data_IF_995030549981
#
_entry.id   IF_995030549981
#
_cell.length_a   1.000
_cell.length_b   1.000
_cell.length_c   1.000
_cell.angle_alpha   90.00
_cell.angle_beta   90.00
_cell.angle_gamma   90.00
#
_symmetry.space_group_name_H-M   'P 1'
#
loop_
_entity.id
_entity.type
_entity.pdbx_description
1 polymer ?
#
# COMPACT_ATOMS: atom_id res chain seq x y z
N UNK A 1 4.99 24.61 -37.47
CA UNK A 1 4.08 24.55 -36.01
C UNK A 1 4.48 24.29 -34.97
N UNK A 2 3.91 24.96 -33.74
CA UNK A 2 4.66 24.99 -32.43
C UNK A 2 3.44 24.19 -31.97
N UNK A 3 4.06 22.51 -31.35
CA UNK A 3 3.28 22.06 -30.47
C UNK A 3 3.25 22.25 -29.24
N UNK A 4 1.95 22.43 -28.91
CA UNK A 4 1.81 22.44 -27.47
C UNK A 4 1.78 21.50 -26.04
N UNK A 5 2.79 21.33 -25.71
CA UNK A 5 2.56 20.16 -24.51
C UNK A 5 1.61 20.14 -23.40
N UNK A 6 0.78 19.97 -23.01
CA UNK A 6 -0.36 19.88 -22.31
C UNK A 6 -0.04 18.32 -21.13
N UNK A 7 1.09 19.46 -20.54
CA UNK A 7 1.42 18.63 -19.33
C UNK A 7 -0.14 18.10 -18.23
N UNK A 8 -0.38 16.40 -18.62
CA UNK A 8 -1.94 16.16 -17.87
C UNK A 8 -0.79 16.26 -16.16
N UNK A 9 -1.80 16.93 -15.04
CA UNK A 9 -1.56 17.20 -13.42
C UNK A 9 -2.68 15.95 -13.37
N UNK A 10 -2.26 14.83 -13.04
CA UNK A 10 -3.33 14.03 -12.49
C UNK A 10 -3.38 14.35 -10.90
N UNK A 11 -5.22 14.27 -11.22
CA UNK A 11 -6.16 15.33 -9.73
C UNK A 11 -5.43 14.29 -8.29
N UNK A 12 -5.06 14.59 -7.28
CA UNK A 12 -5.00 13.94 -6.77
C UNK A 12 -6.14 13.60 -6.03
N UNK A 13 -6.59 12.17 -5.29
CA UNK A 13 -7.54 11.56 -4.90
C UNK A 13 -8.49 12.28 -3.79
N UNK A 14 -9.14 12.15 -3.92
CA UNK A 14 -10.01 13.27 -2.43
C UNK A 14 -10.63 11.84 -1.54
N UNK A 15 -9.56 11.72 -0.60
CA UNK A 15 -10.03 10.67 0.62
C UNK A 15 -10.33 11.90 1.55
N UNK A 16 -12.06 10.91 1.85
CA UNK A 16 -12.24 11.64 3.22
C UNK A 16 -13.47 10.83 3.79
N UNK A 17 -13.32 10.74 5.49
CA UNK A 17 -14.07 10.08 6.22
C UNK A 17 -15.31 11.23 6.78
N UNK A 18 -16.20 10.73 6.28
CA UNK A 18 -17.60 11.35 6.74
C UNK A 18 -18.43 10.47 7.77
N UNK A 19 -19.10 10.84 8.49
CA UNK A 19 -20.42 10.29 8.85
C UNK A 19 -22.00 10.97 8.50
N UNK A 20 -22.07 9.49 7.78
CA UNK A 20 -23.49 9.49 7.26
C UNK A 20 -24.82 8.96 8.40
N UNK A 21 -25.89 9.19 8.08
CA UNK A 21 -27.07 8.80 8.69
C UNK A 21 -27.08 7.07 9.00
N UNK A 22 -26.20 7.10 7.95
CA UNK A 22 -25.92 4.74 8.57
C UNK A 22 -24.65 5.04 9.38
N UNK A 23 -23.62 5.69 9.88
CA UNK A 23 -22.28 5.86 10.28
C UNK A 23 -20.94 6.50 9.67
N UNK A 24 -19.95 6.02 9.88
CA UNK A 24 -18.78 6.23 9.40
C UNK A 24 -18.48 5.37 7.95
N UNK A 25 -17.91 6.29 7.21
CA UNK A 25 -18.09 5.50 5.87
C UNK A 25 -16.30 6.70 5.26
N UNK A 26 -15.86 5.27 4.22
CA UNK A 26 -14.62 5.76 4.24
C UNK A 26 -15.33 6.29 2.50
N UNK A 27 -14.76 7.61 2.11
CA UNK A 27 -14.88 7.40 1.02
C UNK A 27 -13.88 7.71 0.12
N UNK A 28 -13.60 7.62 -1.04
CA UNK A 28 -12.22 7.78 -2.12
C UNK A 28 -12.86 8.46 -3.67
N UNK A 29 -12.41 9.80 -3.66
CA UNK A 29 -13.19 10.34 -5.23
C UNK A 29 -14.80 10.78 -4.58
N UNK A 30 -15.27 10.40 -3.52
CA UNK A 30 -16.76 10.97 -4.17
C UNK A 30 -17.63 9.37 -3.49
N UNK A 31 -16.87 8.23 -3.90
CA UNK A 31 -17.22 6.71 -3.49
C UNK A 31 -17.34 6.11 -2.37
N UNK A 32 -18.13 5.22 -1.43
CA UNK A 32 -17.96 4.23 -0.41
C UNK A 32 -16.91 3.52 -1.13
N UNK A 33 -15.66 3.05 -0.08
CA UNK A 33 -14.83 2.36 -0.13
C UNK A 33 -14.40 1.18 1.06
N UNK A 34 -14.80 0.66 0.90
CA UNK A 34 -14.46 -0.84 1.40
C UNK A 34 -13.61 -1.32 1.96
N UNK A 35 -12.71 -1.41 3.07
CA UNK A 35 -10.95 -2.04 2.74
C UNK A 35 -11.03 -3.81 3.05
N UNK A 36 -10.52 -4.43 2.04
CA UNK A 36 -10.26 -5.56 2.14
C UNK A 36 -8.59 -5.63 1.93
N UNK A 37 -8.47 -5.57 3.61
CA UNK A 37 -7.09 -5.34 3.73
C UNK A 37 -6.23 -6.61 4.26
N UNK A 38 -4.95 -7.08 4.06
CA UNK A 38 -4.26 -7.90 3.85
C UNK A 38 -3.06 -7.32 4.70
N UNK A 39 -3.15 -7.73 5.92
CA UNK A 39 -1.24 -7.73 6.58
C UNK A 39 -0.50 -8.56 6.08
N UNK A 40 0.46 -7.94 5.71
CA UNK A 40 1.55 -8.24 4.73
C UNK A 40 2.77 -7.99 5.04
N UNK A 41 3.73 -8.49 4.88
CA UNK A 41 5.07 -8.90 5.36
C UNK A 41 6.17 -9.91 4.70
N UNK A 42 6.90 -9.84 3.76
CA UNK A 42 7.66 -11.08 3.07
C UNK A 42 9.11 -11.29 4.08
N UNK A 43 9.04 -12.90 3.93
CA UNK A 43 9.91 -13.50 4.79
C UNK A 43 9.84 -14.60 4.05
N UNK A 44 11.16 -15.08 3.35
CA UNK A 44 11.54 -16.82 2.85
C UNK A 44 11.54 -17.84 4.01
N UNK A 45 10.92 -19.12 3.60
CA UNK A 45 11.04 -20.15 4.47
C UNK A 45 12.50 -19.97 5.22
N UNK A 46 12.73 -20.07 6.20
CA UNK A 46 13.73 -20.60 7.05
C UNK A 46 14.56 -19.29 7.87
N UNK A 47 13.55 -17.72 7.14
CA UNK A 47 13.79 -16.64 7.66
C UNK A 47 12.52 -15.98 8.73
N UNK A 48 13.26 -14.91 9.23
CA UNK A 48 12.05 -14.32 10.39
C UNK A 48 12.13 -12.78 10.33
N UNK A 49 11.77 -12.20 10.90
CA UNK A 49 11.47 -10.83 11.18
C UNK A 49 12.82 -9.78 10.85
N UNK A 50 13.80 -10.64 11.19
CA UNK A 50 15.09 -9.47 10.99
C UNK A 50 15.31 -9.70 9.13
N UNK A 51 14.49 -10.54 8.45
CA UNK A 51 14.79 -10.14 7.45
C UNK A 51 14.32 -9.16 6.51
N UNK A 52 14.67 -8.79 5.99
CA UNK A 52 14.13 -7.49 5.33
C UNK A 52 14.28 -7.33 3.32
N UNK A 53 13.39 -7.11 2.96
CA UNK A 53 13.01 -7.61 1.48
C UNK A 53 13.55 -6.02 0.67
N UNK A 54 13.68 -5.05 2.19
CA UNK A 54 14.09 -3.84 1.01
C UNK A 54 15.56 -3.51 1.10
N UNK A 55 16.23 -4.24 1.57
CA UNK A 55 17.62 -4.48 1.42
C UNK A 55 18.42 -5.52 0.31
N UNK A 56 17.03 -5.76 -0.27
CA UNK A 56 17.48 -6.77 -1.53
C UNK A 56 18.02 -5.90 -3.02
N UNK A 57 18.30 -6.84 -4.23
CA UNK A 57 18.18 -6.15 -5.50
C UNK A 57 16.54 -5.75 -5.89
N UNK A 58 16.66 -4.34 -6.38
CA UNK A 58 15.43 -3.69 -7.05
C UNK A 58 15.26 -4.94 -8.03
N UNK A 59 15.28 -5.75 -8.60
CA UNK A 59 15.18 -6.71 -9.48
C UNK A 59 14.46 -8.56 -8.95
N UNK A 60 15.11 -8.17 -7.24
CA UNK A 60 14.06 -9.21 -6.76
C UNK A 60 13.20 -8.47 -6.03
N UNK A 61 13.00 -7.07 -5.33
CA UNK A 61 11.76 -6.87 -4.95
C UNK A 61 10.86 -6.65 -5.54
N UNK A 62 11.01 -6.47 -7.06
CA UNK A 62 9.65 -6.18 -7.89
C UNK A 62 9.68 -8.04 -8.53
N UNK A 63 10.42 -8.89 -8.05
CA UNK A 63 9.82 -10.11 -8.70
C UNK A 63 8.98 -10.70 -7.14
N UNK A 64 9.45 -10.28 -5.80
CA UNK A 64 8.57 -10.66 -5.14
C UNK A 64 7.32 -10.12 -4.86
N UNK A 65 7.37 -8.55 -5.30
CA UNK A 65 6.04 -7.94 -5.35
C UNK A 65 4.92 -8.57 -6.37
N UNK A 66 5.52 -8.75 -7.68
CA UNK A 66 5.00 -9.50 -8.92
C UNK A 66 4.02 -10.51 -8.33
N UNK A 67 4.57 -11.29 -7.83
CA UNK A 67 4.48 -12.80 -7.39
C UNK A 67 2.83 -12.44 -6.37
N UNK A 68 3.49 -11.68 -5.11
CA UNK A 68 2.75 -11.66 -3.94
C UNK A 68 1.08 -10.74 -3.90
N UNK A 69 1.50 -9.50 -4.83
CA UNK A 69 0.34 -8.36 -4.92
C UNK A 69 -0.45 -9.23 -6.30
N UNK A 70 0.17 -9.82 -7.04
CA UNK A 70 -0.78 -10.47 -8.23
C UNK A 70 -1.38 -11.30 -7.31
N UNK A 71 -1.15 -11.99 -6.49
CA UNK A 71 -1.85 -13.04 -5.42
C UNK A 71 -3.18 -12.29 -4.80
N UNK A 72 -3.18 -11.39 -3.77
CA UNK A 72 -3.35 -10.61 -3.23
C UNK A 72 -4.75 -9.99 -4.42
N UNK A 73 -3.91 -9.00 -5.64
CA UNK A 73 -5.42 -8.82 -6.27
C UNK A 73 -6.33 -9.61 -7.01
N UNK A 74 -5.66 -10.87 -7.27
CA UNK A 74 -6.76 -11.53 -7.37
C UNK A 74 -7.68 -12.61 -6.42
N UNK A 75 -7.25 -12.33 -5.00
CA UNK A 75 -8.52 -12.30 -4.18
C UNK A 75 -9.02 -11.53 -3.76
N UNK A 76 -9.01 -10.14 -4.21
CA UNK A 76 -9.93 -8.82 -4.30
C UNK A 76 -9.39 -8.51 -3.24
N UNK A 77 -8.02 -8.47 -2.82
CA UNK A 77 -7.56 -7.29 -1.47
C UNK A 77 -6.95 -5.79 -2.29
N UNK A 78 -7.86 -5.05 -1.31
CA UNK A 78 -7.06 -3.70 -2.19
C UNK A 78 -6.21 -2.93 -1.38
N UNK A 79 -6.02 -3.44 -0.45
CA UNK A 79 -4.77 -2.46 0.70
C UNK A 79 -4.22 -3.57 1.83
N UNK A 80 -2.82 -3.31 1.96
CA UNK A 80 -1.92 -3.89 2.78
C UNK A 80 -1.52 -2.90 3.77
N UNK A 81 -0.89 -3.73 4.69
CA UNK A 81 -0.73 -3.29 6.12
C UNK A 81 0.72 -3.61 6.19
N UNK A 82 1.93 -3.03 5.96
CA UNK A 82 3.10 -3.00 5.83
C UNK A 82 4.11 -2.09 7.57
N UNK A 83 4.66 -2.59 8.08
CA UNK A 83 5.94 -1.96 8.41
C UNK A 83 6.34 -0.98 8.12
N UNK A 84 6.86 0.17 8.75
CA UNK A 84 7.50 1.24 8.37
C UNK A 84 9.01 0.86 7.51
N UNK A 85 9.45 1.31 6.60
CA UNK A 85 10.67 0.64 6.07
C UNK A 85 10.91 0.55 4.89
N UNK A 86 9.58 0.23 4.21
CA UNK A 86 9.33 0.33 2.73
C UNK A 86 9.88 1.38 2.10
N UNK A 87 10.36 1.42 0.95
CA UNK A 87 10.84 3.05 0.29
C UNK A 87 9.87 3.56 -0.58
N UNK A 88 9.43 4.66 -0.80
CA UNK A 88 8.33 5.08 -1.39
C UNK A 88 8.14 4.55 -2.69
N UNK A 89 9.44 4.31 -3.62
CA UNK A 89 8.85 3.40 -5.29
C UNK A 89 8.39 2.94 -5.12
N UNK A 90 8.85 1.41 -3.73
CA UNK A 90 7.51 0.03 -3.68
C UNK A 90 6.50 0.57 -3.51
N UNK A 91 5.93 1.69 -2.85
CA UNK A 91 4.40 1.93 -2.60
C UNK A 91 4.06 2.58 -3.76
N UNK A 92 4.48 3.23 -4.51
CA UNK A 92 4.26 3.75 -5.89
C UNK A 92 4.12 2.46 -6.65
N UNK A 93 4.93 2.15 -6.66
CA UNK A 93 5.07 0.51 -7.69
C UNK A 93 3.32 -0.38 -7.76
N UNK A 94 3.66 -0.94 -6.17
CA UNK A 94 2.30 -1.22 -5.60
C UNK A 94 0.85 -0.85 -6.04
N UNK A 95 1.16 0.56 -6.11
CA UNK A 95 -0.18 1.41 -6.07
C UNK A 95 -0.76 1.25 -7.59
N UNK A 96 -0.01 1.56 -8.17
CA UNK A 96 -0.36 1.95 -9.85
C UNK A 96 -0.10 0.67 -10.78
N UNK A 97 0.59 -0.44 -10.30
CA UNK A 97 0.60 -1.48 -10.73
C UNK A 97 -0.67 -2.88 -10.81
N UNK A 98 -0.97 -2.62 -9.38
CA UNK A 98 -1.60 -3.60 -8.54
C UNK A 98 -3.28 -3.18 -7.96
N UNK A 99 -3.40 -1.68 -7.95
CA UNK A 99 -4.50 -1.03 -7.33
C UNK A 99 -4.46 -0.98 -5.83
N UNK A 100 -3.57 -1.38 -5.08
CA UNK A 100 -3.40 -1.75 -3.28
C UNK A 100 -2.88 -0.73 -3.09
N UNK A 101 -3.60 0.26 -2.00
CA UNK A 101 -3.12 0.77 -0.78
C UNK A 101 -2.36 0.39 0.14
N UNK A 102 -1.23 1.39 0.07
CA UNK A 102 -0.02 1.01 1.68
C UNK A 102 -0.81 1.85 3.08
N UNK A 103 -0.85 0.59 3.86
CA UNK A 103 -1.02 1.16 5.59
C UNK A 103 0.15 1.44 6.02
N UNK A 104 0.75 2.35 6.41
CA UNK A 104 2.05 2.00 7.17
C UNK A 104 1.98 2.32 8.37
N UNK A 105 2.67 1.24 9.36
CA UNK A 105 2.63 0.25 10.67
C UNK A 105 3.82 0.93 11.42
N UNK A 106 4.05 2.12 11.91
CA UNK A 106 4.58 2.19 12.83
C UNK A 106 5.00 1.41 13.82
N UNK A 107 6.43 1.13 14.57
CA UNK A 107 5.86 0.45 15.85
C UNK A 107 5.74 0.88 16.93
N UNK A 108 4.73 2.14 16.87
CA UNK A 108 4.21 2.70 17.98
C UNK A 108 3.88 2.12 19.34
N UNK A 109 4.11 1.36 20.58
CA UNK A 109 3.41 0.66 21.67
C UNK A 109 3.71 -0.90 21.74
N UNK A 110 4.45 -1.37 20.03
CA UNK A 110 4.56 -2.87 20.05
C UNK A 110 5.40 -3.33 21.01
N UNK A 111 5.73 -2.84 21.97
CA UNK A 111 6.52 -3.57 23.36
C UNK A 111 5.35 -2.59 24.85
N UNK A 112 4.75 -1.82 25.30
CA UNK A 112 4.14 -1.08 25.94
C UNK A 112 5.05 -0.01 26.05
N UNK A 113 4.17 1.14 26.59
CA UNK A 113 4.80 2.32 27.04
C UNK A 113 5.70 1.77 28.88
N UNK A 114 6.75 1.70 29.13
CA UNK A 114 7.34 2.20 30.35
C UNK A 114 7.01 3.72 30.41
N UNK A 115 6.62 4.43 30.82
CA UNK A 115 6.27 5.54 30.91
C UNK A 115 6.56 6.08 32.49
#
# INVERSE_FOLDING_TARGET
MLGVTTSVIGQAEQVVVQNTDEGWELHVNGEPKVINGMNWDYFPIGTNFNYSLWNQTPEFIKQALDDEMALLQNMGVNSIRVYTGIPKEWITYIYETYGIYTMLNHSFGRYGLTI
#
